data_IF_115970066551
#
_entry.id   IF_115970066551
#
_cell.length_a   1.000
_cell.length_b   1.000
_cell.length_c   1.000
_cell.angle_alpha   90.00
_cell.angle_beta   90.00
_cell.angle_gamma   90.00
#
_symmetry.space_group_name_H-M   'P 1'
#
loop_
_entity.id
_entity.type
_entity.pdbx_description
1 polymer ?
#
# COMPACT_ATOMS: atom_id res chain seq x y z
N UNK A 1 16.70 20.17 0.97
CA UNK A 1 15.35 21.14 1.26
C UNK A 1 14.09 20.53 0.63
N UNK A 2 12.84 20.31 1.32
CA UNK A 2 11.63 20.28 0.61
C UNK A 2 10.89 22.26 0.96
N UNK A 3 10.53 22.13 -0.32
CA UNK A 3 9.64 23.16 0.20
C UNK A 3 8.00 23.04 0.19
N UNK A 4 6.89 23.64 0.74
CA UNK A 4 5.75 23.18 0.59
C UNK A 4 4.97 24.39 1.09
N UNK A 5 3.60 24.74 0.40
CA UNK A 5 3.04 25.73 0.59
C UNK A 5 1.80 25.05 1.24
N UNK A 6 1.29 25.56 2.46
CA UNK A 6 0.69 25.21 3.30
C UNK A 6 -0.17 26.55 3.60
N UNK A 7 -1.37 25.93 4.06
CA UNK A 7 -2.92 26.91 3.96
C UNK A 7 -3.31 26.91 5.39
N UNK A 8 -3.22 28.07 6.52
CA UNK A 8 -3.12 28.25 7.55
C UNK A 8 -4.13 29.17 7.70
N UNK A 9 -4.54 29.14 9.05
CA UNK A 9 -6.06 30.62 9.21
C UNK A 9 -5.28 31.95 10.23
N UNK A 10 -5.89 33.06 9.49
CA UNK A 10 -5.48 34.50 9.68
C UNK A 10 -4.78 34.57 11.00
N UNK A 11 -5.38 34.28 12.23
CA UNK A 11 -5.07 34.37 13.17
C UNK A 11 -3.88 33.43 13.48
N UNK A 12 -3.34 32.41 13.20
CA UNK A 12 -2.55 31.32 13.30
C UNK A 12 -1.34 31.80 12.32
N UNK A 13 -1.79 32.82 11.23
CA UNK A 13 -0.70 33.66 10.60
C UNK A 13 0.06 34.83 11.04
N UNK A 14 -0.80 35.14 11.98
CA UNK A 14 -0.15 36.59 12.88
C UNK A 14 0.09 36.22 13.96
N UNK A 15 0.17 34.97 14.71
CA UNK A 15 1.01 34.60 15.90
C UNK A 15 2.14 34.04 15.59
N UNK A 16 2.08 33.39 14.43
CA UNK A 16 3.40 32.93 13.87
C UNK A 16 4.04 33.91 13.16
N UNK A 17 4.06 34.96 12.86
CA UNK A 17 5.08 36.35 12.73
C UNK A 17 5.30 36.93 13.43
N UNK A 18 4.45 37.06 14.99
CA UNK A 18 5.01 37.49 16.17
C UNK A 18 6.04 36.76 16.74
N UNK A 19 5.55 35.17 16.40
CA UNK A 19 6.62 34.36 17.80
C UNK A 19 8.02 34.35 16.75
N UNK A 20 8.11 34.29 15.41
CA UNK A 20 9.07 34.18 15.20
C UNK A 20 10.26 35.37 15.20
N UNK A 21 9.51 36.99 15.30
CA UNK A 21 10.01 38.08 15.47
C UNK A 21 10.47 37.94 17.00
N UNK A 22 10.08 37.30 17.84
CA UNK A 22 10.39 37.13 18.98
C UNK A 22 11.32 36.35 19.20
N UNK A 23 11.53 35.05 18.68
CA UNK A 23 12.49 33.90 18.51
C UNK A 23 13.70 34.57 17.61
N UNK A 24 13.63 35.86 16.93
CA UNK A 24 14.55 36.39 15.67
C UNK A 24 15.27 35.52 14.53
N UNK A 25 14.01 34.81 14.34
CA UNK A 25 14.21 33.72 12.90
C UNK A 25 13.33 34.07 11.62
N UNK A 26 13.43 33.03 10.82
CA UNK A 26 12.39 33.27 9.55
C UNK A 26 11.09 32.65 9.48
N UNK A 27 9.90 33.29 9.29
CA UNK A 27 8.28 32.36 9.94
C UNK A 27 8.80 31.67 9.28
N UNK A 28 9.08 30.52 8.01
CA UNK A 28 9.39 29.64 7.28
C UNK A 28 10.08 28.42 8.39
N UNK A 29 11.33 28.97 8.29
CA UNK A 29 11.93 28.46 9.85
C UNK A 29 11.61 27.65 11.05
N UNK A 30 10.70 28.62 11.34
CA UNK A 30 9.76 28.63 13.12
C UNK A 30 8.50 27.67 12.13
N UNK A 31 7.85 27.84 11.32
CA UNK A 31 6.92 26.75 10.91
C UNK A 31 7.60 25.72 10.23
N UNK A 32 8.85 25.63 9.97
CA UNK A 32 9.60 24.06 9.92
C UNK A 32 9.51 22.89 11.26
N UNK A 33 10.17 24.03 11.83
CA UNK A 33 10.59 23.35 13.46
C UNK A 33 8.72 22.75 13.86
N UNK A 34 7.66 23.96 14.17
CA UNK A 34 6.41 23.60 14.72
C UNK A 34 5.72 22.07 13.89
N UNK A 35 6.42 21.97 12.50
CA UNK A 35 5.63 21.30 11.81
C UNK A 35 6.15 19.59 12.04
N UNK A 36 7.68 19.91 12.11
CA UNK A 36 8.20 18.72 12.13
C UNK A 36 7.93 17.92 13.65
N UNK A 37 8.02 19.18 15.08
CA UNK A 37 7.52 18.40 16.17
C UNK A 37 5.74 18.39 16.44
N UNK A 38 4.74 18.79 15.74
CA UNK A 38 3.77 17.96 15.43
C UNK A 38 3.48 17.08 14.57
N UNK A 39 3.94 16.77 13.73
CA UNK A 39 4.22 15.64 12.81
C UNK A 39 4.80 14.17 13.73
N UNK A 40 5.51 14.63 14.48
CA UNK A 40 6.27 13.66 15.43
C UNK A 40 5.40 12.95 16.23
N UNK A 41 4.81 14.24 16.84
CA UNK A 41 3.87 14.06 17.92
C UNK A 41 2.13 13.72 17.58
N UNK A 42 1.86 13.40 16.11
CA UNK A 42 -0.05 12.59 15.76
C UNK A 42 0.52 11.89 15.57
N UNK A 43 2.12 11.22 14.41
CA UNK A 43 2.15 10.12 13.83
C UNK A 43 2.31 9.02 14.92
N UNK A 44 3.06 9.64 16.60
CA UNK A 44 3.31 8.59 17.72
C UNK A 44 1.82 7.91 18.05
N UNK A 45 1.12 8.61 17.66
CA UNK A 45 -0.51 8.17 18.25
C UNK A 45 -0.43 7.09 17.08
N UNK A 46 -0.41 7.68 15.78
CA UNK A 46 -0.50 6.64 14.50
C UNK A 46 -0.05 5.54 14.73
N UNK A 47 1.65 5.14 14.70
CA UNK A 47 2.22 4.23 15.21
C UNK A 47 1.79 3.25 15.94
N UNK A 48 0.90 3.32 17.18
CA UNK A 48 0.29 2.05 17.65
C UNK A 48 -1.27 1.16 16.71
N UNK A 49 -1.29 2.03 15.69
CA UNK A 49 -2.32 1.32 15.05
C UNK A 49 -1.87 0.51 14.10
N UNK A 50 -0.06 0.86 13.77
CA UNK A 50 0.55 0.12 12.96
C UNK A 50 1.06 -1.29 13.23
N UNK A 51 0.11 -2.16 14.18
CA UNK A 51 0.46 -3.53 14.54
C UNK A 51 -0.43 -4.43 13.66
N UNK A 52 -0.90 -4.00 12.44
CA UNK A 52 -1.57 -5.02 11.23
C UNK A 52 -0.55 -6.10 11.19
N UNK A 53 -0.82 -6.85 12.32
CA UNK A 53 -0.49 -8.24 12.15
C UNK A 53 -0.29 -8.44 10.50
N UNK A 54 0.29 -8.49 9.94
CA UNK A 54 0.66 -8.89 8.24
C UNK A 54 0.67 -10.59 8.10
N UNK A 55 -0.95 -11.58 8.82
CA UNK A 55 -1.01 -12.27 8.48
C UNK A 55 -0.96 -12.77 6.85
N UNK A 56 0.23 -12.78 5.99
CA UNK A 56 0.05 -13.69 5.21
C UNK A 56 -0.40 -15.02 4.90
N UNK A 57 -1.49 -15.05 4.00
CA UNK A 57 -2.29 -15.74 3.74
C UNK A 57 -1.30 -17.29 3.65
N UNK A 58 -1.10 -18.28 4.44
CA UNK A 58 -0.55 -19.37 4.84
C UNK A 58 -0.26 -19.96 3.32
N UNK A 59 0.49 -20.13 2.20
CA UNK A 59 0.42 -20.64 0.98
C UNK A 59 0.03 -22.28 1.47
N UNK A 60 -1.01 -22.29 0.62
CA UNK A 60 -1.89 -23.54 1.05
C UNK A 60 -1.28 -24.73 0.66
N UNK A 61 -0.01 -24.53 -0.90
CA UNK A 61 0.39 -25.19 -1.59
C UNK A 61 2.08 -25.50 -1.06
N UNK A 62 2.21 -25.17 0.13
CA UNK A 62 3.52 -24.66 0.13
C UNK A 62 4.82 -26.25 0.71
N UNK A 63 3.70 -27.22 0.81
CA UNK A 63 4.61 -28.58 1.76
C UNK A 63 3.56 -29.18 0.58
N UNK A 64 2.58 -29.32 -0.37
CA UNK A 64 1.83 -30.07 -1.44
C UNK A 64 3.14 -30.57 -2.01
N UNK A 65 3.07 -31.36 -2.91
CA UNK A 65 4.24 -32.28 -3.90
C UNK A 65 3.01 -32.02 -5.44
N UNK A 66 3.52 -31.83 -6.03
CA UNK A 66 2.97 -31.18 -7.25
C UNK A 66 2.15 -32.89 -8.04
N UNK A 67 1.15 -33.05 -8.24
CA UNK A 67 0.37 -34.32 -8.76
C UNK A 67 1.17 -33.75 -10.17
N UNK A 68 1.92 -34.60 -10.55
CA UNK A 68 2.84 -35.80 -11.40
C UNK A 68 1.51 -36.10 -11.92
N UNK A 69 0.84 -35.86 -13.24
CA UNK A 69 0.50 -36.54 -13.97
C UNK A 69 1.08 -37.09 -15.42
N UNK A 70 1.57 -38.46 -14.78
CA UNK A 70 2.40 -39.47 -15.42
C UNK A 70 1.17 -40.07 -16.53
N UNK A 71 1.60 -39.18 -17.32
CA UNK A 71 0.48 -39.67 -18.84
C UNK A 71 1.18 -41.06 -19.10
N UNK A 72 0.16 -41.64 -19.03
CA UNK A 72 0.61 -43.13 -18.99
C UNK A 72 1.03 -43.50 -20.51
N UNK A 73 2.17 -44.30 -20.85
CA UNK A 73 2.49 -44.13 -22.14
C UNK A 73 1.44 -45.34 -23.06
N UNK A 74 0.31 -45.98 -22.00
CA UNK A 74 -0.81 -46.94 -23.01
C UNK A 74 -2.14 -45.87 -22.99
N UNK A 75 -2.30 -44.95 -22.17
CA UNK A 75 -2.89 -44.03 -22.41
C UNK A 75 -3.41 -43.44 -23.45
N UNK A 76 -4.32 -43.49 -24.43
CA UNK A 76 -4.51 -42.96 -26.09
C UNK A 76 -4.61 -41.56 -25.39
N UNK A 77 -3.66 -40.76 -26.47
CA UNK A 77 -3.68 -39.32 -26.73
C UNK A 77 -5.23 -38.52 -26.81
N UNK A 78 -5.37 -37.72 -26.00
CA UNK A 78 -6.45 -37.20 -26.30
C UNK A 78 -6.48 -36.45 -27.52
N UNK A 79 -7.54 -36.84 -28.08
CA UNK A 79 -7.93 -36.54 -29.38
C UNK A 79 -8.08 -35.18 -29.98
N UNK A 80 -7.39 -34.56 -30.72
CA UNK A 80 -7.54 -33.07 -30.84
C UNK A 80 -8.83 -32.55 -30.96
N UNK A 81 -9.59 -33.19 -31.76
CA UNK A 81 -11.15 -32.81 -31.38
C UNK A 81 -11.68 -32.57 -30.00
N UNK A 82 -10.61 -33.21 -28.49
CA UNK A 82 -11.13 -32.95 -27.59
C UNK A 82 -10.53 -31.62 -26.73
N UNK A 83 -9.25 -31.19 -27.52
CA UNK A 83 -8.49 -29.75 -27.40
C UNK A 83 -9.50 -28.20 -27.59
N UNK A 84 -10.44 -28.77 -28.80
CA UNK A 84 -11.03 -27.52 -29.25
C UNK A 84 -11.26 -27.21 -28.08
N UNK A 85 -11.41 -25.91 -27.22
CA UNK A 85 -12.31 -25.35 -26.60
C UNK A 85 -13.31 -24.47 -27.40
N UNK A 86 -13.19 -24.12 -28.27
CA UNK A 86 -13.95 -23.48 -29.40
C UNK A 86 -15.69 -24.66 -29.42
N UNK A 87 -15.55 -25.53 -29.39
CA UNK A 87 -16.80 -26.29 -29.95
C UNK A 87 -17.54 -26.50 -28.42
N UNK A 88 -17.08 -25.95 -27.42
CA UNK A 88 -18.04 -25.71 -25.45
C UNK A 88 -19.40 -25.48 -25.67
N UNK A 89 -19.42 -24.06 -26.91
CA UNK A 89 -20.95 -23.57 -26.78
C UNK A 89 -21.75 -23.65 -27.61
N UNK A 90 -21.59 -25.41 -28.66
CA UNK A 90 -22.49 -25.67 -28.97
C UNK A 90 -23.20 -26.65 -29.04
N UNK A 91 -24.13 -27.53 -27.87
CA UNK A 91 -25.17 -27.41 -27.80
C UNK A 91 -25.91 -27.59 -26.37
N UNK A 92 -26.22 -26.68 -25.90
CA UNK A 92 -27.76 -26.44 -24.98
C UNK A 92 -28.68 -26.04 -25.64
N UNK A 93 -29.77 -26.78 -26.28
CA UNK A 93 -30.87 -26.39 -26.75
C UNK A 93 -32.04 -27.45 -26.32
#
# INVERSE_FOLDING_TARGET
MFITNIKISQNSQDILIKAAAEKRMSVEELASEILNEAIQNKLSEIVTIGEVKKEYPILPLANKQPYAYYADPEEPAIPLEDWDMENSDREVL
#
